data_IF_548118471260
#
_entry.id   IF_548118471260
#
_cell.length_a   1.000
_cell.length_b   1.000
_cell.length_c   1.000
_cell.angle_alpha   90.00
_cell.angle_beta   90.00
_cell.angle_gamma   90.00
#
_symmetry.space_group_name_H-M   'P 1'
#
loop_
_entity.id
_entity.type
_entity.pdbx_description
1 polymer ?
#
# COMPACT_ATOMS: atom_id res chain seq x y z
N UNK A 1 15.95 11.09 5.28
CA UNK A 1 16.77 12.32 5.55
C UNK A 1 17.01 11.99 6.70
N UNK A 2 18.52 12.24 7.30
CA UNK A 2 19.17 11.15 8.66
C UNK A 2 19.25 13.14 8.93
N UNK A 3 19.67 14.31 8.34
CA UNK A 3 20.28 15.42 9.21
C UNK A 3 19.84 16.49 7.84
N UNK A 4 19.62 17.45 8.41
CA UNK A 4 19.54 19.42 7.93
C UNK A 4 20.38 19.93 8.48
N UNK A 5 20.97 20.83 7.69
CA UNK A 5 21.26 22.05 8.26
C UNK A 5 21.26 22.97 7.34
N UNK A 6 21.30 24.31 8.12
CA UNK A 6 21.69 25.74 7.12
C UNK A 6 20.24 26.71 6.96
N UNK A 7 20.22 27.21 5.91
CA UNK A 7 18.88 28.13 5.79
C UNK A 7 18.48 28.42 4.58
N UNK A 8 17.73 28.87 4.08
CA UNK A 8 16.74 29.15 2.86
C UNK A 8 18.04 29.45 1.75
N UNK A 9 17.94 28.47 0.75
CA UNK A 9 18.83 28.91 -0.59
C UNK A 9 20.48 28.29 -0.19
N UNK A 10 20.58 27.95 1.39
CA UNK A 10 21.67 27.27 1.56
C UNK A 10 21.72 25.97 2.41
N UNK A 11 21.11 25.23 2.50
CA UNK A 11 21.18 24.23 3.42
C UNK A 11 21.79 23.10 2.95
N UNK A 12 22.51 22.10 3.52
CA UNK A 12 23.55 20.98 3.55
C UNK A 12 22.21 19.55 3.94
N UNK A 13 22.11 19.04 3.15
CA UNK A 13 21.45 17.87 3.85
C UNK A 13 22.47 16.54 3.39
N UNK A 14 22.10 15.77 4.44
CA UNK A 14 22.35 14.45 4.35
C UNK A 14 21.28 13.28 4.50
N UNK A 15 21.58 12.16 2.95
CA UNK A 15 20.39 11.52 2.86
C UNK A 15 21.07 10.02 2.78
N UNK A 16 20.47 9.15 4.19
CA UNK A 16 20.73 7.81 4.59
C UNK A 16 20.47 7.22 3.02
N UNK A 17 20.92 6.70 1.95
CA UNK A 17 20.60 5.48 1.17
C UNK A 17 20.47 4.23 1.60
N UNK A 18 19.61 2.96 2.52
CA UNK A 18 19.47 1.99 2.45
C UNK A 18 20.49 1.19 1.39
N UNK A 19 20.71 0.00 1.96
CA UNK A 19 21.40 -0.67 1.51
C UNK A 19 20.04 -1.76 0.51
N UNK A 20 19.51 -2.08 -0.81
CA UNK A 20 18.80 -3.20 -1.24
C UNK A 20 18.98 -4.44 -0.81
N UNK A 21 20.70 -4.81 -0.32
CA UNK A 21 21.38 -5.94 -1.13
C UNK A 21 21.34 -6.86 -2.15
N UNK A 22 21.18 -5.85 -3.34
CA UNK A 22 20.76 -5.70 -4.90
C UNK A 22 21.87 -4.63 -5.58
N UNK A 23 22.29 -4.61 -5.94
CA UNK A 23 23.34 -3.85 -7.05
C UNK A 23 22.31 -2.90 -8.39
N UNK A 24 22.75 -2.36 -8.91
CA UNK A 24 21.89 -1.59 -10.33
C UNK A 24 21.85 -2.37 -11.60
N UNK A 25 22.81 -3.52 -11.49
CA UNK A 25 22.97 -4.60 -12.76
C UNK A 25 21.82 -5.65 -12.75
N UNK A 26 20.84 -5.37 -11.60
CA UNK A 26 19.87 -6.09 -11.49
C UNK A 26 18.88 -5.49 -12.83
N UNK A 27 18.02 -6.52 -13.50
CA UNK A 27 17.20 -6.38 -14.50
C UNK A 27 15.56 -6.38 -14.51
N UNK A 28 15.57 -7.03 -13.23
CA UNK A 28 13.87 -7.00 -12.67
C UNK A 28 13.11 -8.27 -13.05
N UNK A 29 13.84 -8.95 -13.30
CA UNK A 29 13.33 -10.19 -14.05
C UNK A 29 12.93 -11.13 -13.21
N UNK A 30 12.95 -11.50 -12.05
CA UNK A 30 12.01 -12.27 -10.84
C UNK A 30 12.28 -13.55 -10.40
N UNK A 31 13.07 -14.26 -11.37
CA UNK A 31 13.87 -15.38 -10.74
C UNK A 31 14.21 -15.55 -9.69
N UNK A 32 14.80 -14.87 -8.37
CA UNK A 32 15.03 -14.57 -7.03
C UNK A 32 13.83 -14.92 -6.55
N UNK A 33 12.75 -14.32 -6.75
CA UNK A 33 11.79 -14.46 -6.09
C UNK A 33 10.98 -15.53 -5.95
N UNK A 34 11.13 -16.45 -6.98
CA UNK A 34 10.50 -17.44 -6.94
C UNK A 34 10.96 -18.89 -6.07
N UNK A 35 12.45 -18.46 -6.06
CA UNK A 35 13.03 -19.67 -5.45
C UNK A 35 13.02 -19.09 -3.85
N UNK A 36 12.63 -18.27 -2.86
CA UNK A 36 12.83 -17.42 -1.89
C UNK A 36 12.01 -18.20 -1.12
N UNK A 37 12.72 -18.91 -0.04
CA UNK A 37 11.49 -19.79 1.06
C UNK A 37 11.48 -19.16 2.13
N UNK A 38 11.71 -17.83 2.34
CA UNK A 38 11.66 -16.64 3.60
C UNK A 38 10.27 -16.02 3.20
N UNK A 39 9.50 -16.09 3.87
CA UNK A 39 8.05 -14.80 3.49
C UNK A 39 7.90 -13.79 4.65
N UNK A 40 7.39 -12.94 4.55
CA UNK A 40 7.15 -11.63 5.19
C UNK A 40 5.45 -10.86 5.08
N UNK A 41 5.58 -10.11 5.58
CA UNK A 41 4.21 -9.24 5.15
C UNK A 41 4.28 -8.51 4.35
N UNK A 42 3.11 -8.12 3.97
CA UNK A 42 3.46 -7.64 1.75
C UNK A 42 2.67 -6.32 2.66
N UNK A 43 3.50 -5.17 2.23
CA UNK A 43 2.75 -3.90 2.88
C UNK A 43 2.05 -3.24 1.42
N UNK A 44 2.51 -3.29 0.06
CA UNK A 44 1.61 -2.87 -0.79
C UNK A 44 0.45 -3.56 -0.87
N UNK A 45 0.34 -5.42 -0.69
CA UNK A 45 -1.34 -5.50 -0.44
C UNK A 45 -1.61 -6.04 1.15
N UNK A 46 -1.36 -4.44 1.82
CA UNK A 46 -1.50 -4.58 2.88
C UNK A 46 -2.03 -6.07 3.80
N UNK A 47 -1.19 -6.72 3.98
CA UNK A 47 -1.02 -8.05 4.11
C UNK A 47 -2.16 -9.40 4.20
N UNK A 48 -3.17 -9.24 3.04
CA UNK A 48 -3.73 -9.94 2.35
C UNK A 48 -3.27 -10.85 1.88
N UNK A 49 -2.01 -10.78 1.58
CA UNK A 49 -1.13 -12.29 0.88
C UNK A 49 0.82 -12.30 1.89
N UNK A 50 0.78 -12.92 1.44
CA UNK A 50 2.40 -13.21 2.41
C UNK A 50 3.43 -12.42 0.54
N UNK A 51 4.49 -12.16 0.88
CA UNK A 51 5.90 -11.45 -0.23
C UNK A 51 7.14 -12.26 0.13
N UNK A 52 7.89 -12.91 -0.67
CA UNK A 52 9.13 -13.43 -0.36
C UNK A 52 9.84 -12.26 0.46
N UNK A 53 11.19 -12.76 0.76
CA UNK A 53 11.90 -11.69 1.50
C UNK A 53 12.34 -11.17 0.37
N UNK A 54 13.11 -11.60 -0.84
CA UNK A 54 13.45 -10.54 -2.23
C UNK A 54 12.40 -10.53 -2.79
N UNK A 55 12.44 -9.26 -3.40
CA UNK A 55 10.89 -8.39 -4.07
C UNK A 55 10.89 -7.43 -4.76
N UNK A 56 10.35 -7.21 -5.57
CA UNK A 56 10.18 -6.24 -6.08
C UNK A 56 8.41 -5.34 -5.60
N UNK A 57 8.64 -4.12 -5.07
CA UNK A 57 7.27 -3.52 -4.71
C UNK A 57 6.38 -4.14 -4.89
N UNK A 58 5.94 -3.77 -6.46
CA UNK A 58 4.59 -3.91 -6.87
C UNK A 58 5.39 -4.11 -8.61
N UNK A 59 4.65 -4.77 -9.90
CA UNK A 59 4.60 -4.98 -10.78
C UNK A 59 5.42 -3.80 -11.95
N UNK A 60 5.01 -3.04 -11.41
CA UNK A 60 4.92 -1.37 -12.18
C UNK A 60 5.67 -0.34 -11.77
N UNK A 61 6.44 -1.11 -10.77
CA UNK A 61 7.52 -0.42 -9.84
C UNK A 61 8.88 0.26 -10.44
N UNK A 62 9.35 1.72 -10.03
CA UNK A 62 10.01 2.28 -10.86
C UNK A 62 11.11 2.60 -9.87
N UNK A 63 12.60 2.44 -9.64
CA UNK A 63 13.14 1.52 -10.52
C UNK A 63 12.76 -0.03 -10.45
N UNK A 64 13.05 -0.78 -11.30
CA UNK A 64 12.39 -1.96 -11.53
C UNK A 64 13.59 -3.15 -10.68
N UNK A 65 13.97 -2.83 -9.38
CA UNK A 65 15.12 -3.29 -9.56
C UNK A 65 14.62 -3.73 -8.05
N UNK A 66 15.10 -5.27 -7.71
CA UNK A 66 14.52 -5.91 -6.38
C UNK A 66 15.43 -5.53 -5.50
N UNK A 67 15.01 -5.49 -4.03
CA UNK A 67 15.64 -5.23 -2.71
C UNK A 67 15.10 -7.09 -1.96
N UNK A 68 16.10 -7.30 -0.78
CA UNK A 68 16.25 -7.92 0.58
C UNK A 68 15.42 -7.42 1.17
N UNK A 69 14.26 -7.68 1.73
CA UNK A 69 14.30 -7.68 3.69
C UNK A 69 14.97 -8.27 4.23
N UNK A 70 15.95 -7.74 4.72
CA UNK A 70 16.79 -8.42 6.21
C UNK A 70 16.52 -8.39 6.97
N UNK A 71 14.89 -8.84 7.56
CA UNK A 71 14.02 -8.71 8.66
C UNK A 71 13.45 -10.33 8.40
N UNK A 72 13.37 -10.54 7.24
CA UNK A 72 12.66 -11.76 6.84
C UNK A 72 13.92 -12.55 6.40
N UNK A 73 14.78 -12.54 5.65
CA UNK A 73 15.95 -13.40 4.92
C UNK A 73 16.54 -14.06 5.96
N UNK A 74 16.68 -15.20 5.74
CA UNK A 74 17.28 -16.50 6.41
C UNK A 74 18.82 -16.55 5.54
N UNK A 75 19.47 -15.50 5.09
CA UNK A 75 20.42 -15.96 4.02
C UNK A 75 20.64 -17.57 4.04
N UNK A 76 20.09 -17.97 2.93
CA UNK A 76 19.92 -19.28 2.37
C UNK A 76 20.90 -19.18 1.27
N UNK A 77 21.29 -18.38 0.71
CA UNK A 77 22.04 -18.12 -1.02
C UNK A 77 21.21 -18.55 -2.08
N UNK A 78 19.72 -19.34 -1.87
CA UNK A 78 19.02 -19.46 -3.16
C UNK A 78 18.64 -18.46 -4.42
N UNK A 79 18.58 -17.33 -3.84
CA UNK A 79 18.17 -15.78 -4.37
C UNK A 79 19.33 -15.75 -5.83
N UNK A 80 20.83 -15.70 -4.57
CA UNK A 80 21.98 -15.68 -5.35
C UNK A 80 22.49 -16.83 -6.63
N UNK A 81 22.19 -17.85 -5.95
CA UNK A 81 22.36 -19.31 -6.92
C UNK A 81 21.59 -18.91 -8.41
N UNK A 82 20.62 -17.90 -8.54
CA UNK A 82 19.47 -18.32 -9.96
C UNK A 82 19.89 -16.78 -10.63
N UNK A 83 20.99 -15.73 -9.67
CA UNK A 83 20.97 -14.60 -10.20
C UNK A 83 22.22 -14.45 -11.09
N UNK A 84 21.70 -14.87 -12.88
CA UNK A 84 22.60 -14.89 -13.70
C UNK A 84 23.43 -13.42 -13.93
N UNK A 85 22.90 -12.30 -13.22
CA UNK A 85 23.47 -11.18 -13.42
C UNK A 85 24.73 -10.56 -12.33
N UNK A 86 24.58 -11.88 -11.09
CA UNK A 86 25.17 -11.83 -10.13
C UNK A 86 25.11 -10.33 -9.09
N UNK A 87 24.09 -9.87 -9.56
CA UNK A 87 23.33 -8.56 -8.88
C UNK A 87 23.16 -8.80 -7.29
N UNK A 88 23.35 -9.71 -6.58
CA UNK A 88 22.91 -10.14 -5.24
C UNK A 88 24.29 -9.89 -4.29
N UNK A 89 24.62 -8.32 -3.44
CA UNK A 89 24.79 -8.29 -2.48
C UNK A 89 24.61 -8.11 -1.22
N UNK A 90 25.04 -9.37 -0.30
CA UNK A 90 24.41 -9.26 1.07
C UNK A 90 25.43 -8.57 1.89
N UNK A 91 27.14 -8.09 1.58
CA UNK A 91 27.37 -7.30 2.31
C UNK A 91 27.05 -5.30 1.96
N UNK A 92 26.19 -5.00 0.71
CA UNK A 92 26.14 -4.10 0.58
C UNK A 92 25.61 -3.28 2.24
N UNK A 93 26.50 -1.91 2.36
CA UNK A 93 26.38 -1.05 3.60
C UNK A 93 25.77 -0.08 3.01
N UNK A 94 24.61 0.95 3.65
CA UNK A 94 24.59 1.83 3.61
C UNK A 94 25.14 3.00 3.37
N UNK A 95 24.58 3.87 2.54
CA UNK A 95 25.51 5.19 2.00
C UNK A 95 24.71 6.25 2.47
N UNK A 96 25.79 7.09 2.89
CA UNK A 96 24.82 8.50 3.23
C UNK A 96 25.80 9.75 1.69
N UNK A 97 24.80 10.15 1.38
CA UNK A 97 24.95 10.59 0.26
C UNK A 97 24.76 12.57 0.65
N UNK A 98 25.73 13.19 0.59
CA UNK A 98 25.61 14.82 1.26
C UNK A 98 25.43 15.32 -0.16
N UNK A 99 24.51 16.53 0.28
CA UNK A 99 24.07 17.27 -1.26
C UNK A 99 23.86 18.82 -0.46
N UNK A 100 24.05 19.98 -1.16
CA UNK A 100 23.64 21.09 -0.99
C UNK A 100 22.60 21.45 -1.97
N UNK A 101 21.68 21.93 -1.29
CA UNK A 101 20.04 21.98 -2.08
C UNK A 101 19.44 23.64 -2.13
N UNK A 102 19.25 24.45 -2.47
CA UNK A 102 18.43 25.51 -1.90
C UNK A 102 17.27 25.88 -1.65
N UNK A 103 16.68 24.39 -2.10
CA UNK A 103 15.03 24.25 -1.17
C UNK A 103 14.55 23.34 -0.90
N UNK A 104 13.86 22.89 -0.22
CA UNK A 104 13.41 21.38 0.04
C UNK A 104 11.54 21.17 0.12
N UNK A 105 11.36 20.70 -0.56
CA UNK A 105 10.00 19.96 -0.86
C UNK A 105 9.13 19.12 -0.19
N UNK A 106 8.41 19.21 1.11
CA UNK A 106 7.93 17.81 1.91
C UNK A 106 6.60 17.50 1.39
N UNK A 107 6.76 16.29 0.78
CA UNK A 107 5.55 15.75 0.26
C UNK A 107 5.66 14.09 0.39
N UNK A 108 5.85 13.52 1.58
CA UNK A 108 5.66 11.95 2.29
C UNK A 108 4.26 11.67 2.38
N UNK A 109 3.58 12.42 1.94
CA UNK A 109 2.06 11.73 1.75
C UNK A 109 1.11 11.79 2.89
N UNK A 110 0.75 10.48 3.21
CA UNK A 110 -0.39 10.41 4.56
C UNK A 110 -0.55 8.73 4.88
N UNK A 111 -0.80 8.03 5.80
CA UNK A 111 -0.97 6.57 5.94
C UNK A 111 -2.41 6.07 6.41
N UNK A 112 -3.12 5.41 5.88
CA UNK A 112 -4.24 4.51 6.32
C UNK A 112 -4.57 4.75 7.96
N UNK A 113 -5.48 5.36 8.30
CA UNK A 113 -5.74 5.13 9.96
C UNK A 113 -6.34 3.53 10.45
N UNK A 114 -5.81 3.74 11.04
CA UNK A 114 -5.17 1.71 11.49
C UNK A 114 -6.43 1.81 12.15
N UNK A 115 -7.47 1.16 12.70
CA UNK A 115 -8.67 0.76 13.76
C UNK A 115 -7.60 0.42 14.84
N UNK A 116 -8.19 0.47 16.04
CA UNK A 116 -7.96 -0.63 17.07
C UNK A 116 -8.67 -2.15 17.31
N UNK A 117 -8.34 -3.09 17.38
CA UNK A 117 -8.89 -4.45 17.43
C UNK A 117 -10.00 -4.47 18.29
N UNK A 118 -10.83 -5.19 17.57
CA UNK A 118 -12.00 -4.91 17.86
C UNK A 118 -13.22 -3.97 17.79
N UNK A 119 -12.91 -2.68 17.04
CA UNK A 119 -13.48 -1.66 17.15
C UNK A 119 -13.78 -1.63 15.59
N UNK A 120 -15.76 -1.78 15.72
CA UNK A 120 -16.23 -2.25 14.86
C UNK A 120 -15.93 -3.65 13.95
N UNK A 121 -15.40 -4.49 15.02
CA UNK A 121 -14.80 -6.13 14.49
C UNK A 121 -13.37 -6.12 13.45
N UNK A 122 -12.89 -4.97 14.18
CA UNK A 122 -11.92 -4.96 13.22
C UNK A 122 -10.64 -5.71 13.51
N UNK A 123 -10.01 -6.89 12.67
CA UNK A 123 -8.92 -7.26 13.54
C UNK A 123 -9.10 -8.53 14.18
N UNK A 124 -10.97 -8.88 14.16
CA UNK A 124 -11.75 -9.39 14.86
C UNK A 124 -12.56 -10.58 14.38
N UNK A 125 -12.91 -10.13 12.77
CA UNK A 125 -13.61 -10.47 12.07
C UNK A 125 -12.91 -10.30 10.40
N UNK A 126 -12.68 -12.01 10.01
CA UNK A 126 -11.72 -11.42 8.62
C UNK A 126 -12.72 -10.67 7.71
N UNK A 127 -13.55 -10.75 7.49
CA UNK A 127 -14.29 -10.21 6.50
C UNK A 127 -14.46 -8.52 6.77
N UNK A 128 -13.86 -8.15 8.03
CA UNK A 128 -13.87 -6.69 7.89
C UNK A 128 -12.82 -6.60 7.63
N UNK A 129 -12.74 -5.30 6.22
CA UNK A 129 -11.33 -5.40 5.80
C UNK A 129 -11.34 -3.58 5.91
N UNK A 130 -10.39 -2.66 5.62
CA UNK A 130 -10.16 -1.32 5.10
C UNK A 130 -10.57 -0.76 3.70
N UNK A 131 -10.74 0.77 3.54
CA UNK A 131 -10.85 0.50 1.90
C UNK A 131 -9.57 0.83 1.51
N UNK A 132 -8.42 0.93 2.13
CA UNK A 132 -7.55 0.70 1.42
C UNK A 132 -6.79 -0.82 1.03
N UNK A 133 -7.35 -1.97 1.73
CA UNK A 133 -7.27 -3.31 1.49
C UNK A 133 -8.89 -3.55 0.37
N UNK A 134 -9.47 -3.00 0.44
CA UNK A 134 -10.47 -3.26 -0.69
C UNK A 134 -10.24 -3.04 -2.17
N UNK A 135 -9.41 -1.74 -2.04
CA UNK A 135 -8.57 -1.12 -3.63
C UNK A 135 -7.79 -2.68 -4.08
N UNK A 136 -7.02 -2.99 -2.90
CA UNK A 136 -5.85 -4.41 -3.19
C UNK A 136 -6.58 -5.10 -3.90
N UNK A 137 -7.65 -5.51 -2.95
CA UNK A 137 -8.68 -6.75 -3.56
C UNK A 137 -9.18 -6.40 -5.30
N UNK A 138 -10.06 -5.34 -5.07
CA UNK A 138 -10.35 -4.64 -6.47
C UNK A 138 -9.01 -4.76 -8.15
N UNK A 139 -7.68 -4.48 -7.24
CA UNK A 139 -6.71 -4.18 -7.97
C UNK A 139 -6.33 -5.55 -9.45
N UNK A 140 -6.30 -5.32 -10.31
CA UNK A 140 -5.83 -6.55 -11.39
C UNK A 140 -4.72 -7.02 -10.68
N UNK A 141 -3.40 -5.85 -10.62
CA UNK A 141 -2.01 -6.49 -9.97
C UNK A 141 -2.24 -6.38 -8.39
N UNK A 142 -3.23 -7.00 -7.94
CA UNK A 142 -3.98 -7.14 -6.37
C UNK A 142 -3.42 -8.59 -6.16
N UNK A 143 -3.90 -9.06 -5.12
CA UNK A 143 -3.72 -10.65 -4.04
C UNK A 143 -4.75 -11.51 -5.29
N UNK A 144 -5.84 -10.74 -5.40
CA UNK A 144 -6.90 -11.32 -5.69
C UNK A 144 -7.02 -10.99 -7.40
N UNK A 145 -6.24 -10.73 -8.03
CA UNK A 145 -6.46 -10.74 -9.58
C UNK A 145 -7.55 -9.61 -9.76
N UNK A 146 -7.82 -8.68 -8.70
CA UNK A 146 -9.40 -7.96 -9.34
C UNK A 146 -10.52 -8.94 -8.96
N UNK A 147 -10.69 -9.91 -8.33
CA UNK A 147 -11.84 -10.67 -7.89
C UNK A 147 -12.09 -10.18 -6.26
N UNK A 148 -13.63 -9.76 -6.41
CA UNK A 148 -13.78 -9.57 -5.05
C UNK A 148 -14.24 -10.95 -4.36
N UNK A 149 -13.65 -11.12 -3.07
CA UNK A 149 -13.72 -12.28 -2.21
C UNK A 149 -13.58 -11.78 -1.28
N UNK A 150 -14.37 -12.72 0.21
CA UNK A 150 -14.13 -12.69 1.25
C UNK A 150 -12.98 -13.13 1.48
N UNK A 151 -12.11 -12.62 2.82
CA UNK A 151 -10.52 -12.95 3.12
C UNK A 151 -11.04 -14.17 4.61
N UNK A 152 -12.25 -14.56 4.77
CA UNK A 152 -12.55 -15.56 5.43
C UNK A 152 -12.51 -16.92 4.70
N UNK A 153 -13.25 -17.01 3.70
CA UNK A 153 -13.51 -18.07 2.51
C UNK A 153 -13.17 -18.04 1.22
N UNK A 154 -12.72 -17.07 0.65
CA UNK A 154 -12.49 -17.15 -0.60
C UNK A 154 -13.61 -17.10 -1.79
N UNK A 155 -15.37 -16.69 -1.03
CA UNK A 155 -16.21 -16.26 -1.79
C UNK A 155 -16.44 -14.95 -2.28
N UNK A 156 -17.73 -14.62 -3.01
CA UNK A 156 -17.84 -13.61 -3.76
C UNK A 156 -18.73 -12.67 -2.59
N UNK A 157 -19.05 -12.13 -1.94
CA UNK A 157 -19.83 -11.64 -0.88
C UNK A 157 -20.94 -10.91 -1.95
N UNK A 158 -22.13 -10.89 -1.63
CA UNK A 158 -23.30 -10.86 -2.77
C UNK A 158 -23.74 -9.36 -1.67
N UNK A 159 -23.37 -9.28 -0.22
CA UNK A 159 -23.94 -8.06 0.17
C UNK A 159 -22.65 -6.92 0.65
N UNK A 160 -22.63 -6.14 0.62
CA UNK A 160 -21.83 -5.40 1.27
C UNK A 160 -21.99 -3.94 1.59
N UNK A 161 -21.43 -3.95 3.38
CA UNK A 161 -21.50 -2.37 4.08
C UNK A 161 -20.35 -1.80 3.57
N UNK A 162 -20.32 -0.55 3.61
CA UNK A 162 -19.27 0.22 3.89
C UNK A 162 -19.62 1.39 4.80
N UNK A 163 -19.06 1.66 5.97
CA UNK A 163 -18.78 2.59 6.94
C UNK A 163 -18.04 3.62 6.85
N UNK A 164 -18.90 4.91 6.77
CA UNK A 164 -17.88 6.04 6.95
C UNK A 164 -17.76 6.83 7.98
N UNK A 165 -16.72 7.66 7.83
CA UNK A 165 -15.97 8.32 9.07
C UNK A 165 -15.02 7.41 10.04
N UNK A 166 -14.72 6.51 9.59
CA UNK A 166 -14.16 5.09 10.43
C UNK A 166 -13.06 6.24 11.23
N UNK A 167 -12.91 6.45 12.58
CA UNK A 167 -11.53 7.25 12.50
C UNK A 167 -11.65 8.72 11.83
N UNK A 168 -12.44 9.16 11.94
CA UNK A 168 -12.76 10.62 11.46
C UNK A 168 -14.18 10.85 12.27
N UNK A 169 -13.86 12.55 12.00
CA UNK A 169 -14.88 13.22 12.71
C UNK A 169 -16.03 12.49 13.65
N UNK A 170 -14.76 12.03 14.69
CA UNK A 170 -15.12 11.88 16.31
C UNK A 170 -13.75 11.92 17.41
N UNK A 171 -14.58 12.60 18.24
CA UNK A 171 -13.89 13.70 18.73
C UNK A 171 -13.00 12.47 20.10
N UNK A 172 -13.47 11.40 19.88
CA UNK A 172 -12.41 10.46 21.25
C UNK A 172 -10.80 10.18 20.16
N UNK A 173 -11.48 10.53 18.80
CA UNK A 173 -9.88 10.20 17.61
C UNK A 173 -9.55 11.24 17.03
N UNK A 174 -10.20 11.09 15.60
CA UNK A 174 -9.98 12.09 14.83
C UNK A 174 -10.99 13.37 14.84
N UNK A 175 -10.86 14.28 15.34
CA UNK A 175 -11.71 15.21 14.90
C UNK A 175 -12.31 15.95 13.58
N UNK A 176 -11.32 15.97 12.82
CA UNK A 176 -11.09 16.16 11.47
C UNK A 176 -11.34 15.34 10.61
N UNK A 177 -12.06 15.64 9.31
CA UNK A 177 -12.50 15.14 8.07
C UNK A 177 -11.40 14.84 7.20
N UNK A 178 -11.14 13.42 6.73
CA UNK A 178 -10.38 12.76 6.04
C UNK A 178 -10.15 13.42 4.58
N UNK A 179 -10.73 14.91 4.43
CA UNK A 179 -10.83 15.55 3.08
C UNK A 179 -12.31 14.87 1.93
N UNK A 180 -13.57 14.54 3.18
CA UNK A 180 -14.14 14.07 1.79
C UNK A 180 -13.51 12.67 0.78
N UNK A 181 -12.28 12.22 0.92
CA UNK A 181 -11.75 11.48 0.59
C UNK A 181 -12.15 9.96 0.38
N UNK A 182 -12.65 9.97 1.54
CA UNK A 182 -13.23 8.72 2.02
C UNK A 182 -14.64 8.47 1.57
N UNK A 183 -15.69 9.60 1.51
CA UNK A 183 -16.94 9.74 0.40
C UNK A 183 -16.08 9.24 -0.80
N UNK A 184 -15.94 9.78 -1.75
CA UNK A 184 -15.54 9.47 -3.18
C UNK A 184 -15.12 8.27 -3.23
N UNK A 185 -14.30 7.48 -2.64
CA UNK A 185 -13.77 6.23 -2.73
C UNK A 185 -14.75 5.12 -2.50
N UNK A 186 -15.43 5.24 -1.51
CA UNK A 186 -16.53 4.27 -1.05
C UNK A 186 -17.88 4.58 -2.30
N UNK A 187 -17.74 5.56 -3.04
CA UNK A 187 -18.99 5.92 -4.36
C UNK A 187 -17.75 5.04 -5.56
N UNK A 188 -16.54 5.42 -6.19
CA UNK A 188 -16.04 4.64 -6.40
C UNK A 188 -16.31 3.17 -6.73
N UNK A 189 -15.80 2.74 -5.33
CA UNK A 189 -15.66 1.12 -5.51
C UNK A 189 -16.93 0.38 -5.32
N UNK A 190 -18.02 0.83 -4.78
CA UNK A 190 -19.47 0.64 -5.09
C UNK A 190 -19.44 0.32 -6.61
N UNK A 191 -19.94 1.78 -7.09
CA UNK A 191 -19.82 1.89 -8.98
C UNK A 191 -18.92 0.78 -9.38
N UNK A 192 -17.62 0.74 -9.08
CA UNK A 192 -16.46 -0.39 -9.60
C UNK A 192 -17.37 -1.83 -9.27
N UNK A 193 -17.90 -2.25 -7.98
CA UNK A 193 -18.39 -3.46 -7.89
C UNK A 193 -19.40 -3.88 -8.28
N UNK A 194 -20.17 -2.36 -8.87
CA UNK A 194 -21.91 -3.10 -9.27
C UNK A 194 -21.56 -3.07 -11.14
N UNK A 195 -20.40 -2.52 -11.58
CA UNK A 195 -20.42 -2.97 -13.23
C UNK A 195 -19.88 -4.17 -12.98
N UNK A 196 -19.31 -4.66 -12.08
CA UNK A 196 -18.43 -6.13 -12.73
C UNK A 196 -19.57 -7.46 -11.97
N UNK A 197 -20.05 -6.89 -11.03
CA UNK A 197 -21.00 -7.73 -10.10
C UNK A 197 -22.46 -6.73 -9.28
N UNK A 198 -23.32 -7.13 -10.77
CA UNK A 198 -24.23 -6.26 -10.84
C UNK A 198 -25.46 -6.48 -9.78
N UNK A 199 -25.72 -7.92 -8.99
CA UNK A 199 -26.24 -8.31 -8.36
C UNK A 199 -26.21 -8.01 -6.79
N UNK A 200 -25.09 -7.69 -6.93
CA UNK A 200 -24.17 -7.16 -5.26
C UNK A 200 -25.11 -6.35 -5.14
N UNK A 201 -25.48 -6.21 -3.19
CA UNK A 201 -26.03 -5.11 -2.91
C UNK A 201 -25.34 -4.67 -2.18
N UNK A 202 -25.25 -2.95 -2.15
CA UNK A 202 -24.10 -2.30 -1.40
C UNK A 202 -24.96 -1.27 -0.58
N UNK A 203 -24.54 -0.90 0.46
CA UNK A 203 -24.94 -0.30 1.26
C UNK A 203 -24.00 0.54 1.49
N UNK A 204 -23.93 2.26 2.27
CA UNK A 204 -23.10 2.83 1.95
C UNK A 204 -23.47 3.94 3.69
N UNK A 205 -23.14 3.47 4.90
CA UNK A 205 -23.42 4.28 6.08
C UNK A 205 -23.07 5.32 6.62
N UNK A 206 -23.26 6.53 6.25
CA UNK A 206 -22.87 8.22 6.22
C UNK A 206 -23.31 8.97 7.17
N UNK A 207 -23.11 9.56 7.54
CA UNK A 207 -23.00 10.97 7.95
C UNK A 207 -23.94 12.03 6.93
N UNK A 208 -22.86 12.30 6.46
CA UNK A 208 -22.84 13.50 4.62
C UNK A 208 -21.63 12.68 4.44
N UNK A 209 -22.71 12.77 3.01
CA UNK A 209 -21.87 12.55 1.60
C UNK A 209 -20.97 13.87 0.81
N UNK A 210 -19.52 13.90 1.10
CA UNK A 210 -18.95 15.13 1.08
C UNK A 210 -18.80 14.70 -0.40
N UNK A 211 -19.45 15.19 -1.50
CA UNK A 211 -18.96 15.21 -2.73
C UNK A 211 -18.54 16.47 -3.32
N UNK A 212 -18.08 17.37 -2.49
CA UNK A 212 -17.84 19.29 -3.26
C UNK A 212 -16.89 19.21 -4.15
N UNK A 213 -15.75 18.13 -4.66
CA UNK A 213 -14.99 18.63 -5.92
C UNK A 213 -16.01 18.81 -7.18
N UNK A 214 -14.78 19.04 -8.61
CA UNK A 214 -15.53 19.53 -9.37
C UNK A 214 -15.98 18.15 -10.33
N UNK A 215 -17.46 18.39 -10.71
CA UNK A 215 -18.06 17.01 -11.58
C UNK A 215 -18.33 15.49 -10.34
N UNK A 216 -18.01 16.07 -8.67
CA UNK A 216 -18.39 15.01 -7.86
C UNK A 216 -19.34 14.50 -7.68
N UNK A 217 -20.19 15.68 -7.01
CA UNK A 217 -21.86 15.80 -7.05
C UNK A 217 -22.92 14.66 -8.46
N UNK A 218 -22.01 15.18 -9.75
CA UNK A 218 -22.37 14.65 -10.85
C UNK A 218 -21.90 12.68 -10.26
N UNK A 219 -20.91 12.90 -9.81
CA UNK A 219 -20.57 11.39 -10.10
C UNK A 219 -21.08 10.51 -9.32
N UNK A 220 -21.24 11.36 -7.86
CA UNK A 220 -22.79 10.53 -6.87
C UNK A 220 -23.89 10.66 -7.22
N UNK A 221 -24.18 10.77 -7.92
CA UNK A 221 -25.46 10.86 -8.43
C UNK A 221 -26.18 10.12 -9.31
N UNK A 222 -25.22 9.95 -10.37
CA UNK A 222 -25.34 9.26 -11.83
C UNK A 222 -25.31 7.74 -10.82
N UNK A 223 -26.37 7.40 -11.64
CA UNK A 223 -26.80 5.81 -11.41
C UNK A 223 -25.90 4.89 -12.14
#
# INVERSE_FOLDING_TARGET
MSKISGYIGNFSVEINQRARYVNNDCNGCGACMDVCPAYGYNEFNQGLNPRPAIYISFPQAVPSIAQIDMNQCIKCGLCESVCELEAIDFEQQPEIIKLDVGTIIVATGWDEYIPEDGYLGYNKYDNVITQLQLERILAPNGPTNGHLVRPSDGKEPKRILFIQCVGSRDLNRNAYCSSGVCCMISIKNSKLIKQHYPDAEITIAYMDMRAAGKYYEEYYTAS
#
